data_IF_097725098415
#
_entry.id   IF_097725098415
#
_cell.length_a   1.000
_cell.length_b   1.000
_cell.length_c   1.000
_cell.angle_alpha   90.00
_cell.angle_beta   90.00
_cell.angle_gamma   90.00
#
_symmetry.space_group_name_H-M   'P 1'
#
loop_
_entity.id
_entity.type
_entity.pdbx_description
1 polymer ?
#
# COMPACT_ATOMS: atom_id res chain seq x y z
N UNK A 1 24.76 -2.96 5.46
CA UNK A 1 23.76 -3.85 6.20
C UNK A 1 24.39 -5.16 5.03
N UNK A 2 24.51 -6.45 5.03
CA UNK A 2 24.50 -7.50 4.03
C UNK A 2 23.23 -8.56 4.35
N UNK A 3 22.54 -8.13 2.99
CA UNK A 3 21.25 -9.59 3.11
C UNK A 3 21.12 -10.78 2.52
N UNK A 4 21.11 -11.97 3.28
CA UNK A 4 21.28 -13.07 2.96
C UNK A 4 19.98 -14.05 3.90
N UNK A 5 19.86 -15.11 2.49
CA UNK A 5 18.73 -16.06 3.34
C UNK A 5 19.47 -16.71 4.02
N UNK A 6 18.71 -17.21 5.50
CA UNK A 6 18.74 -18.06 6.73
C UNK A 6 19.36 -19.63 6.20
N UNK A 7 19.50 -19.92 7.25
CA UNK A 7 20.27 -21.25 7.04
C UNK A 7 19.33 -22.53 6.78
N UNK A 8 17.81 -22.06 6.88
CA UNK A 8 16.75 -22.88 6.14
C UNK A 8 16.52 -22.44 4.85
N UNK A 9 17.17 -21.65 4.27
CA UNK A 9 17.18 -21.11 2.65
C UNK A 9 16.17 -20.20 2.70
N UNK A 10 15.42 -19.85 3.62
CA UNK A 10 13.95 -18.58 3.76
C UNK A 10 14.44 -17.36 3.52
N UNK A 11 13.73 -16.89 3.63
CA UNK A 11 14.11 -15.36 3.71
C UNK A 11 12.17 -14.54 3.44
N UNK A 12 12.40 -13.74 4.64
CA UNK A 12 10.94 -13.24 5.26
C UNK A 12 10.81 -11.49 4.96
N UNK A 13 10.36 -10.72 4.32
CA UNK A 13 9.80 -9.80 4.54
C UNK A 13 8.18 -9.48 4.58
N UNK A 14 8.13 -8.85 5.58
CA UNK A 14 6.56 -8.18 6.28
C UNK A 14 6.54 -6.83 5.57
N UNK A 15 5.61 -6.26 5.18
CA UNK A 15 4.85 -5.04 4.82
C UNK A 15 4.09 -4.30 5.95
N UNK A 16 4.41 -3.42 5.63
CA UNK A 16 3.31 -2.37 6.02
C UNK A 16 3.09 -1.11 5.21
N UNK A 17 1.77 -0.28 4.89
CA UNK A 17 1.45 0.18 4.39
C UNK A 17 0.74 1.63 5.00
N UNK A 18 0.93 2.30 4.38
CA UNK A 18 0.10 4.04 4.63
C UNK A 18 -0.56 4.05 6.50
N UNK A 19 1.09 4.05 7.10
CA UNK A 19 0.82 4.70 8.59
C UNK A 19 -0.38 6.01 9.03
N UNK A 20 0.46 6.78 8.33
CA UNK A 20 0.08 8.40 8.40
C UNK A 20 0.11 9.00 9.95
N UNK A 21 0.76 8.67 10.60
CA UNK A 21 1.13 8.60 11.90
C UNK A 21 1.33 10.66 12.31
N UNK A 22 0.69 10.93 13.26
CA UNK A 22 1.07 12.91 13.31
C UNK A 22 1.33 13.01 14.88
N UNK A 23 1.30 14.68 14.58
CA UNK A 23 1.77 14.89 15.97
C UNK A 23 1.46 14.97 17.44
N UNK A 24 -0.03 14.44 17.91
CA UNK A 24 -0.57 14.21 18.62
C UNK A 24 -0.48 12.56 19.35
N UNK A 25 0.36 11.53 18.16
CA UNK A 25 0.54 10.21 18.70
C UNK A 25 0.22 9.76 19.91
N UNK A 26 1.52 10.16 20.56
CA UNK A 26 1.83 10.14 22.37
C UNK A 26 0.08 9.93 22.90
N UNK A 27 -0.59 10.56 22.52
CA UNK A 27 -2.18 10.68 23.57
C UNK A 27 -3.06 9.87 22.88
N UNK A 28 -2.87 9.36 21.40
CA UNK A 28 -3.96 8.76 20.50
C UNK A 28 -3.94 7.45 20.98
N UNK A 29 -5.33 6.67 20.90
CA UNK A 29 -5.14 5.51 21.12
C UNK A 29 -5.16 5.00 19.83
N UNK A 30 -5.16 5.16 18.67
CA UNK A 30 -5.12 5.07 17.21
C UNK A 30 -3.90 4.43 17.06
N UNK A 31 -2.93 5.09 17.35
CA UNK A 31 -1.30 4.93 17.60
C UNK A 31 -1.17 3.32 18.46
N UNK A 32 -1.33 3.48 19.48
CA UNK A 32 -1.25 1.99 20.36
C UNK A 32 -2.31 1.18 19.58
N UNK A 33 -3.11 0.87 18.72
CA UNK A 33 -3.55 -0.07 17.39
C UNK A 33 -2.60 -0.27 17.05
N UNK A 34 -2.27 0.98 15.67
CA UNK A 34 -1.16 0.62 15.20
C UNK A 34 0.14 -0.33 15.30
N UNK A 35 0.90 0.59 17.01
CA UNK A 35 1.89 -0.38 17.60
C UNK A 35 1.09 -2.11 17.93
N UNK A 36 0.44 -2.66 17.99
CA UNK A 36 0.01 -3.37 18.68
C UNK A 36 -0.16 -4.39 17.50
N UNK A 37 -0.55 -3.90 16.08
CA UNK A 37 -0.64 -4.34 14.85
C UNK A 37 0.84 -5.14 14.76
N UNK A 38 1.81 -4.05 14.50
CA UNK A 38 3.01 -3.98 14.73
C UNK A 38 3.73 -5.49 15.59
N UNK A 39 3.72 -4.60 16.54
CA UNK A 39 4.07 -5.87 17.62
C UNK A 39 3.94 -6.94 17.47
N UNK A 40 2.47 -7.45 17.24
CA UNK A 40 1.96 -9.15 17.25
C UNK A 40 2.70 -9.62 16.02
N UNK A 41 2.93 -8.77 14.44
CA UNK A 41 3.17 -9.21 13.19
C UNK A 41 4.15 -9.48 12.98
N UNK A 42 5.56 -8.99 13.89
CA UNK A 42 7.02 -9.03 14.09
C UNK A 42 7.42 -10.24 14.83
N UNK A 43 6.55 -10.26 15.82
CA UNK A 43 6.40 -11.51 16.94
C UNK A 43 6.38 -12.92 16.01
N UNK A 44 4.92 -12.88 15.70
CA UNK A 44 4.62 -14.17 15.08
C UNK A 44 5.18 -14.50 13.84
N UNK A 45 5.83 -13.90 12.72
CA UNK A 45 6.29 -13.80 11.71
C UNK A 45 7.69 -13.82 11.60
N UNK A 46 8.34 -13.32 12.40
CA UNK A 46 9.99 -13.31 12.74
C UNK A 46 10.58 -12.52 11.62
N UNK A 47 10.34 -11.78 11.21
CA UNK A 47 10.87 -11.31 9.41
C UNK A 47 12.36 -10.84 9.31
N UNK A 48 13.25 -10.95 8.53
CA UNK A 48 14.07 -10.90 7.82
C UNK A 48 14.29 -9.45 7.80
N UNK A 49 13.58 -8.88 7.04
CA UNK A 49 13.25 -7.33 6.75
C UNK A 49 12.34 -6.64 7.01
N UNK A 50 11.41 -6.05 7.87
CA UNK A 50 10.17 -5.00 7.27
C UNK A 50 10.24 -4.11 5.96
N UNK A 51 9.28 -3.55 5.44
CA UNK A 51 8.92 -2.37 4.15
C UNK A 51 7.87 -1.69 4.74
N UNK A 52 8.24 -0.59 4.58
CA UNK A 52 6.88 0.65 4.78
C UNK A 52 6.98 1.13 3.54
N UNK A 53 5.67 1.17 3.15
CA UNK A 53 5.24 1.42 1.80
C UNK A 53 5.20 2.55 1.53
N UNK A 54 5.30 3.71 2.32
CA UNK A 54 5.00 5.01 2.06
C UNK A 54 4.35 5.57 2.39
N UNK A 55 3.69 7.13 3.19
CA UNK A 55 2.96 7.35 3.62
C UNK A 55 2.53 7.14 5.22
N UNK A 56 4.27 7.37 5.58
CA UNK A 56 4.30 6.84 7.15
C UNK A 56 4.06 8.17 8.15
N UNK A 57 4.19 8.78 8.11
CA UNK A 57 3.92 9.99 8.85
C UNK A 57 3.81 11.10 8.17
N UNK A 58 2.62 11.99 8.65
CA UNK A 58 2.52 12.87 7.75
C UNK A 58 3.50 14.37 8.42
N UNK A 59 4.02 14.46 7.02
CA UNK A 59 5.07 15.55 6.99
C UNK A 59 4.51 17.35 7.07
N UNK A 60 3.87 17.61 7.48
CA UNK A 60 3.04 18.87 7.98
C UNK A 60 4.30 19.61 9.12
N UNK A 61 4.28 18.48 9.90
CA UNK A 61 5.36 18.60 10.91
C UNK A 61 6.64 19.13 10.44
N UNK A 62 7.65 18.65 9.60
CA UNK A 62 8.49 18.84 9.27
C UNK A 62 8.70 20.03 8.74
N UNK A 63 8.00 20.83 8.17
CA UNK A 63 8.42 22.51 8.11
C UNK A 63 8.24 23.21 9.85
N UNK A 64 7.66 22.92 10.43
CA UNK A 64 7.85 23.04 11.31
C UNK A 64 8.80 22.83 12.87
N UNK A 65 9.00 21.71 12.95
CA UNK A 65 9.60 21.10 14.14
C UNK A 65 10.39 19.88 13.22
N UNK A 66 11.30 19.76 13.04
CA UNK A 66 12.12 18.56 12.27
C UNK A 66 12.60 17.38 12.56
N UNK A 67 12.64 17.94 14.39
CA UNK A 67 12.99 17.01 15.68
C UNK A 67 11.63 16.11 15.96
N UNK A 68 10.95 16.79 15.77
CA UNK A 68 9.73 16.35 16.71
C UNK A 68 8.93 14.96 15.32
N UNK A 69 9.17 15.23 14.32
CA UNK A 69 9.23 14.32 12.98
C UNK A 69 9.81 13.62 13.42
N UNK A 70 11.07 13.31 13.41
CA UNK A 70 12.37 12.28 13.68
C UNK A 70 11.92 11.36 14.78
N UNK A 71 11.18 12.22 16.08
CA UNK A 71 11.07 11.62 16.96
C UNK A 71 9.64 10.34 16.78
N UNK A 72 8.42 10.88 16.23
CA UNK A 72 7.38 10.11 15.66
C UNK A 72 7.91 9.26 14.83
N UNK A 73 8.59 9.20 14.09
CA UNK A 73 9.05 8.39 13.10
C UNK A 73 9.85 7.55 13.41
N UNK A 74 10.71 7.41 14.39
CA UNK A 74 11.34 6.66 15.49
C UNK A 74 10.17 6.06 16.36
N UNK A 75 9.18 6.87 16.71
CA UNK A 75 8.40 5.69 17.84
C UNK A 75 7.41 4.91 16.64
N UNK A 76 7.39 5.05 15.88
CA UNK A 76 6.65 4.22 14.69
C UNK A 76 7.39 3.27 14.58
N UNK A 77 8.58 2.88 14.37
CA UNK A 77 9.05 1.92 13.90
C UNK A 77 9.86 1.33 15.24
N UNK A 78 9.55 1.64 16.18
CA UNK A 78 9.83 0.92 17.15
C UNK A 78 9.79 -0.38 17.64
N UNK A 79 8.61 -0.65 17.52
CA UNK A 79 8.34 -2.66 17.49
C UNK A 79 9.04 -3.54 16.81
N UNK A 80 9.47 -2.47 15.57
CA UNK A 80 10.46 -3.43 14.38
C UNK A 80 11.85 -3.15 15.10
N UNK A 81 12.56 -2.09 14.92
CA UNK A 81 13.69 -1.51 15.24
C UNK A 81 14.11 -2.30 16.97
N UNK A 82 12.96 -2.27 17.71
CA UNK A 82 13.84 -2.50 19.32
C UNK A 82 13.99 -4.46 19.31
N UNK A 83 13.62 -4.61 18.62
CA UNK A 83 14.13 -6.33 17.72
C UNK A 83 15.37 -6.54 16.89
N UNK A 84 15.87 -5.71 16.85
CA UNK A 84 16.86 -5.34 15.77
C UNK A 84 16.56 -6.03 14.38
N UNK A 85 15.54 -5.69 13.86
CA UNK A 85 14.87 -6.12 12.39
C UNK A 85 15.05 -4.66 11.65
N UNK A 86 16.33 -5.35 10.69
CA UNK A 86 16.18 -4.05 9.62
C UNK A 86 14.53 -3.58 8.75
N UNK A 87 14.75 -2.36 8.59
CA UNK A 87 13.65 -2.00 8.53
C UNK A 87 13.92 -1.18 7.21
N UNK A 88 13.44 -0.79 5.61
CA UNK A 88 13.25 -0.16 4.49
C UNK A 88 11.91 0.25 4.49
N UNK A 89 12.23 1.36 3.58
CA UNK A 89 11.05 2.24 3.30
C UNK A 89 11.13 2.47 1.50
N UNK A 90 10.11 2.91 1.06
CA UNK A 90 9.77 3.83 -0.25
C UNK A 90 8.87 5.45 0.36
N UNK A 91 9.22 6.21 0.24
CA UNK A 91 8.63 7.83 -0.52
C UNK A 91 7.19 7.48 -0.83
N UNK A 92 6.30 8.18 0.12
CA UNK A 92 4.57 8.24 -0.61
C UNK A 92 4.58 9.24 -1.03
N UNK A 93 3.01 9.94 -1.47
CA UNK A 93 3.33 11.51 -1.68
C UNK A 93 2.62 12.11 -0.70
N UNK A 94 2.37 11.94 0.34
CA UNK A 94 2.68 12.93 1.70
C UNK A 94 4.07 13.17 2.45
N UNK A 95 5.31 11.97 2.14
CA UNK A 95 6.31 12.66 2.40
C UNK A 95 7.07 13.68 1.03
N UNK A 96 6.25 13.74 -0.11
CA UNK A 96 6.92 15.03 -1.20
C UNK A 96 5.89 16.20 -0.94
N UNK A 97 4.88 16.57 0.08
CA UNK A 97 3.81 17.35 0.43
C UNK A 97 4.05 19.24 0.70
N UNK A 98 5.45 18.73 1.05
CA UNK A 98 6.22 19.99 1.43
C UNK A 98 7.84 20.42 0.92
N UNK A 99 8.23 19.63 -0.01
CA UNK A 99 9.53 20.03 -0.90
C UNK A 99 10.54 19.50 0.09
N UNK A 100 10.76 19.15 1.57
CA UNK A 100 11.89 18.36 1.78
C UNK A 100 12.48 17.33 1.76
N UNK A 101 12.68 16.26 0.63
CA UNK A 101 12.23 15.51 0.23
C UNK A 101 13.82 14.54 1.03
N UNK A 102 14.87 15.30 0.45
CA UNK A 102 15.80 14.94 0.93
C UNK A 102 16.25 14.96 2.06
N UNK A 103 16.04 15.55 2.79
CA UNK A 103 16.04 16.26 4.46
C UNK A 103 15.28 14.36 4.97
N UNK A 104 14.07 14.34 4.57
CA UNK A 104 13.43 13.49 4.85
C UNK A 104 13.81 12.30 4.35
N UNK A 105 14.89 11.48 3.51
CA UNK A 105 15.52 10.89 3.07
C UNK A 105 16.45 10.53 4.21
N UNK A 106 17.19 11.36 4.81
CA UNK A 106 18.06 11.92 4.94
C UNK A 106 17.93 11.50 6.75
N UNK A 107 16.90 11.78 7.44
CA UNK A 107 16.36 11.34 8.64
C UNK A 107 15.62 9.71 8.82
N UNK A 108 15.12 9.41 7.40
CA UNK A 108 15.12 8.34 8.20
C UNK A 108 16.50 7.11 7.95
N UNK A 109 17.49 7.27 7.24
CA UNK A 109 18.85 6.93 7.41
C UNK A 109 19.58 7.24 8.47
N UNK A 110 19.09 8.15 9.30
CA UNK A 110 19.55 8.51 10.68
C UNK A 110 18.91 7.91 11.37
N UNK A 111 18.11 7.14 11.62
CA UNK A 111 17.52 6.59 12.19
C UNK A 111 17.48 4.99 12.30
N UNK A 112 18.65 4.74 11.01
CA UNK A 112 18.51 3.49 10.32
C UNK A 112 17.57 2.44 9.76
N UNK A 113 16.71 3.55 9.36
CA UNK A 113 15.77 3.30 7.90
C UNK A 113 16.49 2.97 6.92
N UNK A 114 16.43 1.87 6.54
CA UNK A 114 17.35 1.54 4.61
C UNK A 114 16.29 2.68 4.11
N UNK A 115 16.85 3.65 3.92
CA UNK A 115 16.02 4.91 2.29
C UNK A 115 16.97 5.46 1.75
N UNK A 116 17.26 5.40 0.79
CA UNK A 116 18.56 6.86 -0.06
C UNK A 116 18.33 6.53 -1.43
N UNK A 117 18.64 7.59 -2.38
CA UNK A 117 19.18 7.31 -3.44
C UNK A 117 20.22 6.96 -3.95
N UNK A 118 20.30 6.03 -4.80
CA UNK A 118 21.42 5.35 -5.35
C UNK A 118 21.56 5.84 -7.08
N UNK A 119 20.48 6.73 -7.77
CA UNK A 119 20.43 7.12 -8.69
C UNK A 119 21.14 8.36 -8.99
N UNK A 120 21.37 8.09 -10.29
CA UNK A 120 22.54 9.89 -10.36
C UNK A 120 21.65 11.04 -10.07
N UNK A 121 22.02 11.60 -9.47
CA UNK A 121 21.71 13.46 -9.45
C UNK A 121 19.97 14.17 -10.31
N UNK A 122 20.60 13.79 -11.86
CA UNK A 122 19.31 14.09 -12.19
C UNK A 122 18.04 13.30 -12.58
N UNK A 123 17.95 11.79 -11.94
CA UNK A 123 16.80 11.00 -12.16
C UNK A 123 15.99 11.42 -11.15
N UNK A 124 14.80 11.42 -11.73
CA UNK A 124 13.94 12.09 -11.19
C UNK A 124 13.54 11.68 -9.96
N UNK A 125 12.86 11.49 -8.84
CA UNK A 125 12.57 11.11 -7.06
C UNK A 125 14.04 10.99 -6.41
N UNK A 126 13.98 11.32 -5.26
CA UNK A 126 14.87 11.68 -3.92
C UNK A 126 14.89 10.06 -3.50
N UNK A 127 14.43 9.13 -3.56
CA UNK A 127 14.48 7.44 -2.82
C UNK A 127 14.21 6.43 -3.78
N UNK A 128 15.09 6.20 -4.86
CA UNK A 128 15.37 5.23 -5.94
C UNK A 128 16.21 4.01 -5.56
N UNK A 129 16.65 3.14 -4.94
CA UNK A 129 17.78 2.16 -4.56
C UNK A 129 17.08 0.91 -5.30
N UNK A 130 18.17 0.01 -4.68
CA UNK A 130 18.05 -1.78 -4.35
C UNK A 130 18.90 -1.90 -3.52
N UNK A 131 18.32 -3.44 -2.61
CA UNK A 131 18.84 -4.01 -1.68
C UNK A 131 19.04 -5.61 -2.79
N UNK A 132 20.19 -5.99 -2.38
CA UNK A 132 20.79 -7.92 -2.84
C UNK A 132 20.27 -8.80 -1.93
N UNK A 133 19.51 -9.86 -2.21
CA UNK A 133 19.55 -10.96 -0.97
C UNK A 133 20.62 -11.81 -1.51
N UNK A 134 21.98 -12.39 -0.66
CA UNK A 134 22.91 -12.94 -1.06
C UNK A 134 22.21 -14.63 -0.73
N UNK A 135 22.92 -15.56 -1.44
CA UNK A 135 22.79 -16.82 -0.82
C UNK A 135 23.23 -16.98 0.22
N UNK A 136 22.62 -18.32 1.24
CA UNK A 136 22.68 -18.41 2.82
C UNK A 136 24.36 -18.59 3.14
N UNK A 137 25.15 -19.02 2.67
CA UNK A 137 26.59 -18.88 2.51
C UNK A 137 27.20 -17.09 2.48
N UNK A 138 26.20 -16.16 1.54
CA UNK A 138 26.57 -14.89 1.59
C UNK A 138 27.48 -15.17 0.42
N UNK A 139 27.68 -15.46 -0.30
CA UNK A 139 28.73 -15.51 -1.23
C UNK A 139 27.86 -14.73 -2.99
N UNK A 140 26.73 -15.42 -3.12
CA UNK A 140 26.01 -14.90 -4.26
C UNK A 140 24.88 -13.97 -4.31
N UNK A 141 25.18 -13.21 -5.16
CA UNK A 141 23.60 -12.52 -5.35
C UNK A 141 22.32 -13.33 -5.67
N UNK A 142 21.46 -13.66 -4.92
CA UNK A 142 20.22 -14.25 -5.31
C UNK A 142 18.94 -13.38 -6.08
N UNK A 143 18.43 -12.68 -5.00
CA UNK A 143 17.47 -11.52 -5.73
C UNK A 143 17.55 -10.51 -5.51
N UNK A 144 16.73 -9.76 -6.01
CA UNK A 144 17.03 -7.98 -5.76
C UNK A 144 15.36 -7.74 -5.61
N UNK A 145 15.62 -6.23 -4.31
CA UNK A 145 14.75 -6.19 -3.93
C UNK A 145 14.54 -4.45 -4.39
N UNK A 146 13.99 -3.73 -5.29
CA UNK A 146 13.70 -2.53 -5.53
C UNK A 146 12.86 -1.89 -5.25
N UNK A 147 13.04 -0.40 -4.69
CA UNK A 147 12.41 0.54 -3.92
C UNK A 147 12.48 1.53 -4.81
N UNK A 148 11.60 2.34 -5.17
CA UNK A 148 11.42 3.34 -6.26
C UNK A 148 10.20 4.39 -5.91
N UNK A 149 10.90 5.52 -5.67
CA UNK A 149 9.95 6.34 -5.44
C UNK A 149 9.08 7.09 -6.94
N UNK A 150 7.74 6.78 -6.60
CA UNK A 150 6.30 7.05 -7.58
C UNK A 150 6.17 8.46 -7.23
N UNK A 151 6.87 9.61 -6.74
CA UNK A 151 6.66 10.84 -6.45
C UNK A 151 5.51 11.33 -6.10
N UNK A 152 5.08 12.60 -6.19
CA UNK A 152 4.03 12.71 -5.68
C UNK A 152 2.85 13.22 -6.58
N UNK A 153 1.67 14.29 -6.61
CA UNK A 153 0.62 14.16 -7.29
C UNK A 153 1.25 15.05 -8.21
N UNK A 154 0.87 15.07 -9.51
CA UNK A 154 1.27 15.21 -11.01
C UNK A 154 0.82 16.96 -10.81
N UNK A 155 2.03 18.04 -11.35
CA UNK A 155 1.42 19.66 -11.21
C UNK A 155 0.02 19.72 -12.19
N UNK A 156 0.15 19.19 -13.35
CA UNK A 156 -1.11 19.45 -13.91
C UNK A 156 -2.30 18.26 -13.66
N UNK A 157 -3.13 18.83 -12.59
CA UNK A 157 -4.18 17.40 -12.35
C UNK A 157 -4.87 17.04 -13.46
N UNK A 158 -5.44 18.01 -14.83
CA UNK A 158 -5.70 17.61 -15.64
C UNK A 158 -5.29 16.80 -16.35
N UNK A 159 -4.02 16.19 -16.78
CA UNK A 159 -3.33 15.58 -17.49
C UNK A 159 -3.70 14.08 -16.69
N UNK A 160 -2.98 14.20 -15.12
CA UNK A 160 -3.05 13.10 -14.09
C UNK A 160 -3.65 13.37 -12.79
N UNK A 161 -3.83 12.56 -11.51
CA UNK A 161 -4.30 13.16 -10.45
C UNK A 161 -2.81 13.51 -9.89
N UNK A 162 -1.78 12.00 -9.94
CA UNK A 162 -0.85 11.53 -9.13
C UNK A 162 0.69 11.64 -10.06
N UNK A 163 1.51 11.87 -9.67
CA UNK A 163 2.51 11.48 -10.95
C UNK A 163 2.71 10.06 -11.55
N UNK A 164 3.74 9.94 -12.12
CA UNK A 164 4.05 8.51 -12.60
C UNK A 164 5.45 8.26 -12.42
N UNK A 165 6.23 7.16 -12.37
CA UNK A 165 7.30 7.20 -12.75
C UNK A 165 7.89 7.31 -13.82
N UNK A 166 8.86 8.36 -13.79
CA UNK A 166 9.08 9.15 -15.28
C UNK A 166 10.35 8.22 -15.92
N UNK A 167 10.66 8.38 -16.97
CA UNK A 167 11.21 7.72 -18.11
C UNK A 167 12.55 7.66 -17.75
N UNK A 168 13.04 8.64 -17.57
CA UNK A 168 14.67 8.64 -16.56
C UNK A 168 14.75 7.56 -15.67
N UNK A 169 13.89 7.37 -14.95
CA UNK A 169 13.86 6.03 -13.99
C UNK A 169 13.70 5.24 -14.42
N UNK A 170 12.83 5.31 -15.03
CA UNK A 170 13.10 3.59 -16.38
C UNK A 170 13.75 3.30 -16.44
N UNK A 171 14.38 4.77 -17.57
CA UNK A 171 15.99 4.04 -17.95
C UNK A 171 17.11 3.61 -17.13
N UNK A 172 16.92 4.22 -15.88
CA UNK A 172 18.10 3.66 -14.64
C UNK A 172 17.69 2.05 -14.33
N UNK A 173 16.34 2.10 -13.90
CA UNK A 173 15.86 0.54 -13.55
C UNK A 173 16.91 -0.26 -14.64
N UNK A 174 16.36 0.30 -15.75
CA UNK A 174 16.69 -1.19 -16.82
C UNK A 174 18.25 -1.22 -16.93
N UNK A 175 18.83 0.00 -16.59
CA UNK A 175 20.27 -0.31 -16.75
C UNK A 175 21.08 -0.46 -15.60
N UNK A 176 20.53 -0.51 -14.59
CA UNK A 176 20.39 -1.35 -13.55
C UNK A 176 20.37 -2.66 -12.84
N UNK A 177 19.20 -3.40 -13.86
CA UNK A 177 18.09 -4.39 -14.00
C UNK A 177 19.67 -5.29 -15.21
N UNK A 178 20.37 -4.35 -16.03
CA UNK A 178 21.23 -5.35 -16.92
C UNK A 178 22.88 -5.64 -16.13
N UNK A 179 22.97 -4.83 -15.24
CA UNK A 179 24.14 -4.97 -14.61
C UNK A 179 23.98 -6.31 -13.58
N UNK A 180 22.71 -5.93 -13.36
CA UNK A 180 22.13 -7.16 -11.95
C UNK A 180 22.25 -8.57 -12.85
N UNK A 181 21.97 -8.40 -14.73
CA UNK A 181 21.84 -9.54 -15.27
C UNK A 181 23.08 -10.13 -15.49
N UNK A 182 23.99 -9.77 -15.72
CA UNK A 182 25.48 -9.94 -15.53
C UNK A 182 26.27 -10.32 -14.13
N UNK A 183 26.00 -9.76 -13.20
CA UNK A 183 25.92 -10.27 -11.85
C UNK A 183 25.41 -12.05 -11.39
N UNK A 184 24.44 -11.97 -12.28
CA UNK A 184 23.63 -12.92 -12.18
C UNK A 184 24.13 -14.19 -13.46
N UNK A 185 25.29 -13.93 -14.22
CA UNK A 185 25.72 -14.93 -15.18
C UNK A 185 24.82 -14.90 -16.14
N UNK A 186 24.46 -13.81 -16.71
CA UNK A 186 23.79 -13.40 -17.97
C UNK A 186 22.21 -13.44 -18.03
N UNK A 187 21.64 -13.95 -16.60
CA UNK A 187 20.29 -14.13 -16.93
C UNK A 187 19.69 -13.44 -16.21
N UNK A 188 18.21 -12.86 -15.97
CA UNK A 188 17.74 -12.03 -15.18
C UNK A 188 17.78 -12.44 -13.86
N UNK A 189 17.80 -10.84 -12.93
CA UNK A 189 17.86 -11.67 -11.36
C UNK A 189 16.47 -11.44 -11.30
N UNK A 190 15.62 -12.64 -10.29
CA UNK A 190 14.44 -12.68 -9.94
C UNK A 190 14.06 -10.73 -8.57
N UNK A 191 13.51 -10.60 -9.11
CA UNK A 191 12.99 -9.31 -8.07
C UNK A 191 11.89 -9.10 -7.65
N UNK A 192 11.69 -8.19 -6.58
CA UNK A 192 10.26 -7.68 -6.42
C UNK A 192 10.58 -6.02 -6.36
N UNK A 193 9.13 -5.10 -6.87
CA UNK A 193 8.84 -3.82 -7.02
C UNK A 193 8.35 -3.39 -5.80
N UNK A 194 9.05 -2.64 -4.67
CA UNK A 194 8.25 -1.74 -3.43
C UNK A 194 7.51 -0.35 -4.56
N UNK A 195 7.06 0.18 -4.01
CA UNK A 195 6.62 1.37 -4.34
C UNK A 195 5.26 1.69 -4.17
N UNK A 196 5.12 3.26 -3.53
CA UNK A 196 3.76 3.96 -3.49
C UNK A 196 2.58 3.93 -3.92
N UNK A 197 2.69 4.40 -4.85
CA UNK A 197 1.55 4.64 -6.09
C UNK A 197 1.96 3.13 -6.76
N UNK A 198 0.73 2.67 -7.46
CA UNK A 198 0.88 1.95 -8.26
C UNK A 198 0.39 1.83 -9.98
N UNK A 199 0.85 1.07 -10.38
CA UNK A 199 1.12 1.42 -12.19
C UNK A 199 -0.62 0.84 -12.36
N UNK A 200 -0.76 1.68 -13.55
CA UNK A 200 -1.91 1.69 -14.22
C UNK A 200 -2.60 0.29 -14.74
N UNK A 201 -1.81 -0.76 -15.06
CA UNK A 201 -1.65 -2.22 -15.05
C UNK A 201 -2.62 -2.87 -14.22
N UNK A 202 -2.45 -2.46 -12.67
CA UNK A 202 -3.39 -2.78 -11.34
C UNK A 202 -4.80 -3.05 -12.21
N UNK A 203 -5.13 -1.98 -12.83
CA UNK A 203 -7.06 -1.99 -13.02
C UNK A 203 -7.34 -3.39 -13.84
N UNK A 204 -5.78 -4.08 -14.41
CA UNK A 204 -6.42 -5.19 -15.29
C UNK A 204 -6.59 -6.68 -14.08
N UNK A 205 -6.89 -6.56 -13.18
CA UNK A 205 -7.16 -7.11 -11.58
C UNK A 205 -8.66 -7.01 -11.57
N UNK A 206 -9.26 -5.96 -12.03
CA UNK A 206 -10.85 -5.54 -12.30
C UNK A 206 -11.52 -5.85 -13.54
N UNK A 207 -12.89 -5.96 -13.33
CA UNK A 207 -13.39 -5.68 -14.26
C UNK A 207 -14.30 -4.90 -14.44
N UNK A 208 -15.21 -4.22 -15.35
CA UNK A 208 -16.05 -3.43 -15.27
C UNK A 208 -17.46 -4.39 -14.75
N UNK A 209 -17.85 -3.37 -13.35
CA UNK A 209 -19.51 -3.97 -12.90
C UNK A 209 -20.40 -4.42 -13.62
N UNK A 210 -21.45 -5.34 -13.61
CA UNK A 210 -22.65 -5.40 -13.95
C UNK A 210 -23.51 -4.40 -13.06
N UNK A 211 -24.79 -4.36 -13.40
CA UNK A 211 -25.60 -3.41 -12.32
C UNK A 211 -26.02 -3.88 -11.49
N UNK A 212 -26.19 -5.46 -11.64
CA UNK A 212 -26.74 -5.99 -10.15
C UNK A 212 -25.32 -6.20 -9.26
N UNK A 213 -24.08 -5.87 -9.97
CA UNK A 213 -22.78 -5.67 -8.99
C UNK A 213 -22.58 -4.34 -8.31
N UNK A 214 -23.35 -3.51 -8.59
CA UNK A 214 -23.26 -2.07 -7.99
C UNK A 214 -23.06 -1.94 -6.59
N UNK A 215 -23.84 -2.67 -5.83
CA UNK A 215 -23.98 -2.65 -4.13
C UNK A 215 -22.17 -3.01 -3.63
N UNK A 216 -21.53 -4.27 -4.41
CA UNK A 216 -20.40 -4.58 -4.29
C UNK A 216 -18.89 -3.82 -5.01
N UNK A 217 -19.48 -3.29 -6.10
CA UNK A 217 -18.62 -2.13 -6.71
C UNK A 217 -18.06 -1.37 -5.97
N UNK A 218 -16.85 -1.13 -6.51
CA UNK A 218 -16.01 0.11 -6.25
C UNK A 218 -16.07 1.14 -7.71
N UNK A 219 -16.26 2.67 -7.52
CA UNK A 219 -16.34 3.67 -8.32
C UNK A 219 -14.34 3.56 -8.63
N UNK A 220 -14.04 3.22 -10.02
CA UNK A 220 -12.92 3.75 -10.48
C UNK A 220 -12.38 5.72 -10.04
N UNK A 221 -11.18 5.22 -10.22
CA UNK A 221 -10.54 6.69 -9.81
C UNK A 221 -9.96 7.81 -11.02
N UNK A 222 -10.11 9.37 -10.77
CA UNK A 222 -10.04 10.28 -11.86
C UNK A 222 -10.66 9.22 -13.22
N UNK A 223 -10.00 9.46 -14.41
CA UNK A 223 -10.39 9.31 -15.35
C UNK A 223 -11.62 8.05 -15.77
N UNK A 224 -11.35 7.33 -14.72
CA UNK A 224 -11.89 6.19 -14.74
C UNK A 224 -13.76 6.13 -13.62
N UNK A 225 -13.42 7.85 -13.06
CA UNK A 225 -14.93 7.80 -12.09
C UNK A 225 -15.74 7.38 -12.09
N UNK A 226 -16.41 7.72 -13.44
CA UNK A 226 -17.25 6.78 -14.25
C UNK A 226 -17.92 5.83 -14.08
N UNK A 227 -17.02 4.55 -14.03
CA UNK A 227 -17.01 3.67 -14.15
C UNK A 227 -16.74 2.51 -12.51
N UNK A 228 -17.37 1.96 -12.85
CA UNK A 228 -17.37 0.86 -11.54
C UNK A 228 -16.48 -0.26 -11.78
N UNK A 229 -15.78 -0.84 -10.59
CA UNK A 229 -15.23 -1.79 -11.04
C UNK A 229 -15.49 -3.10 -10.03
N UNK A 230 -15.53 -4.27 -10.10
CA UNK A 230 -14.70 -5.38 -9.30
C UNK A 230 -14.18 -6.63 -9.48
N UNK A 231 -13.30 -7.14 -8.53
CA UNK A 231 -11.99 -8.17 -8.83
C UNK A 231 -12.64 -9.22 -10.18
N UNK A 232 -11.45 -9.15 -11.08
CA UNK A 232 -12.03 -10.06 -11.93
C UNK A 232 -11.24 -11.81 -11.50
N UNK A 233 -12.33 -13.06 -12.31
CA UNK A 233 -11.76 -14.48 -11.23
C UNK A 233 -10.23 -14.49 -11.22
N UNK A 234 -9.76 -14.84 -9.95
CA UNK A 234 -8.07 -14.70 -9.76
C UNK A 234 -7.51 -13.60 -9.34
N UNK A 235 -8.33 -12.89 -8.74
CA UNK A 235 -7.86 -11.45 -8.16
C UNK A 235 -8.27 -12.20 -6.73
N UNK A 236 -7.41 -11.99 -5.59
CA UNK A 236 -7.72 -12.15 -4.26
C UNK A 236 -7.87 -11.42 -3.79
N UNK A 237 -8.47 -11.63 -2.18
CA UNK A 237 -8.80 -10.67 -1.57
C UNK A 237 -9.58 -9.61 -1.41
N UNK A 238 -9.52 -8.08 -1.40
CA UNK A 238 -10.28 -7.50 -0.86
C UNK A 238 -10.44 -5.91 -1.70
N UNK A 239 -10.85 -5.84 -2.93
CA UNK A 239 -10.98 -4.72 -3.63
C UNK A 239 -12.37 -3.72 -2.94
N UNK A 240 -11.51 -2.64 -1.77
CA UNK A 240 -12.45 -1.39 -1.01
C UNK A 240 -12.62 -0.53 -1.66
N UNK A 241 -11.79 -0.09 -3.31
CA UNK A 241 -11.79 1.38 -3.10
C UNK A 241 -11.20 1.33 -4.70
N UNK A 242 -11.52 2.28 -5.72
CA UNK A 242 -10.88 1.99 -6.74
C UNK A 242 -9.43 2.44 -6.86
N UNK A 243 -8.62 1.54 -7.50
CA UNK A 243 -7.36 1.95 -7.26
C UNK A 243 -6.82 3.20 -7.81
N UNK A 244 -5.62 3.64 -7.10
CA UNK A 244 -5.03 5.80 -7.55
C UNK A 244 -4.20 5.42 -8.27
N UNK A 245 -4.31 4.93 -9.45
CA UNK A 245 -3.02 5.11 -10.23
C UNK A 245 -3.25 6.13 -10.89
N UNK A 246 -1.79 6.57 -11.38
CA UNK A 246 -1.90 7.51 -12.21
C UNK A 246 -2.63 7.55 -13.85
N UNK A 247 -2.97 8.58 -14.10
CA UNK A 247 -3.84 8.35 -15.35
C UNK A 247 -2.89 8.39 -16.66
N UNK A 248 -1.96 8.75 -16.60
CA UNK A 248 -0.40 8.68 -17.69
C UNK A 248 0.20 7.61 -17.23
N UNK A 249 0.04 6.09 -18.40
CA UNK A 249 0.69 4.95 -18.54
C UNK A 249 2.26 5.09 -19.11
N UNK A 250 3.05 5.49 -18.69
CA UNK A 250 4.66 6.07 -18.78
C UNK A 250 5.05 4.93 -19.38
N UNK A 251 4.91 3.39 -19.55
CA UNK A 251 5.60 2.12 -19.87
C UNK A 251 6.47 1.42 -18.60
N UNK A 252 6.39 1.55 -17.41
CA UNK A 252 6.65 1.22 -16.02
C UNK A 252 6.52 -0.23 -16.05
N UNK A 253 5.44 -1.14 -16.02
CA UNK A 253 5.13 -2.10 -16.10
C UNK A 253 5.83 -3.00 -17.72
N UNK A 254 5.62 -2.37 -18.75
CA UNK A 254 6.23 -2.95 -19.82
C UNK A 254 8.16 -3.15 -19.63
N UNK A 255 8.59 -1.61 -18.90
CA UNK A 255 9.87 -2.01 -18.72
C UNK A 255 10.42 -3.42 -17.81
N UNK A 256 9.34 -3.51 -16.75
CA UNK A 256 9.94 -4.84 -15.90
C UNK A 256 9.74 -6.25 -16.53
N UNK A 257 8.58 -6.16 -17.53
CA UNK A 257 8.56 -7.15 -18.89
C UNK A 257 9.94 -7.22 -19.55
N UNK A 258 10.23 -6.21 -20.13
CA UNK A 258 11.54 -6.06 -21.23
C UNK A 258 12.58 -7.12 -20.58
N UNK A 259 12.97 -6.28 -19.05
CA UNK A 259 14.30 -6.44 -18.49
C UNK A 259 14.17 -7.99 -18.06
N UNK A 260 12.81 -8.25 -17.54
CA UNK A 260 12.62 -9.92 -17.18
C UNK A 260 12.68 -9.83 -15.45
N UNK A 261 12.56 -10.84 -14.61
CA UNK A 261 13.43 -11.53 -13.09
C UNK A 261 12.32 -10.73 -12.69
N UNK A 262 11.55 -9.63 -12.90
CA UNK A 262 10.18 -9.19 -12.17
C UNK A 262 9.39 -10.41 -11.57
N UNK A 263 9.07 -10.75 -10.70
CA UNK A 263 8.05 -11.58 -10.05
C UNK A 263 7.30 -10.68 -9.18
N UNK A 264 7.22 -10.09 -8.96
CA UNK A 264 5.90 -9.13 -8.14
C UNK A 264 6.43 -7.86 -7.79
N UNK A 265 5.38 -6.80 -7.76
CA UNK A 265 5.42 -5.13 -7.18
C UNK A 265 4.28 -5.27 -5.81
N UNK A 266 4.53 -4.42 -5.12
CA UNK A 266 3.97 -4.05 -3.92
C UNK A 266 3.69 -2.86 -3.65
N UNK A 267 2.50 -2.37 -3.53
CA UNK A 267 1.76 -0.81 -3.54
C UNK A 267 1.27 -0.71 -2.03
N UNK A 268 1.47 0.65 -1.79
CA UNK A 268 0.75 1.69 -0.66
C UNK A 268 -0.68 2.29 -1.35
N UNK A 269 -0.71 3.58 -0.50
CA UNK A 269 -1.32 4.54 -1.19
C UNK A 269 -3.16 4.26 -1.18
N UNK A 270 -4.01 2.96 -1.35
CA UNK A 270 -5.55 2.43 -1.25
C UNK A 270 -5.21 2.17 -0.13
N UNK A 271 -5.94 3.23 1.18
CA UNK A 271 -6.21 2.50 2.38
C UNK A 271 -7.00 1.29 2.58
N UNK A 272 -8.22 1.04 1.90
CA UNK A 272 -9.02 -0.08 1.47
C UNK A 272 -8.61 -0.96 1.04
N UNK A 273 -7.69 -0.85 0.05
CA UNK A 273 -7.30 -2.42 -0.70
C UNK A 273 -6.01 -3.00 -0.07
N UNK A 274 -6.62 -4.87 -0.06
CA UNK A 274 -5.88 -5.53 -0.13
C UNK A 274 -6.05 -6.33 -1.30
N UNK A 275 -6.09 -6.27 -2.24
CA UNK A 275 -6.35 -7.18 -3.43
C UNK A 275 -5.10 -7.37 -4.09
N UNK A 276 -4.94 -8.59 -5.02
CA UNK A 276 -3.88 -9.30 -5.14
C UNK A 276 -4.00 -10.33 -6.26
N UNK A 277 -2.84 -10.39 -7.40
CA UNK A 277 -3.53 -10.88 -8.18
C UNK A 277 -1.54 -11.08 -9.77
N UNK A 278 -1.77 -11.33 -10.71
CA UNK A 278 -1.41 -11.76 -11.45
C UNK A 278 -1.31 -10.67 -13.02
N UNK A 279 -0.90 -10.16 -13.29
CA UNK A 279 -0.76 -9.31 -14.53
C UNK A 279 0.43 -9.69 -15.23
N UNK A 280 0.47 -10.63 -17.02
CA UNK A 280 1.21 -10.74 -17.30
C UNK A 280 2.16 -11.54 -16.71
N UNK A 281 1.63 -12.33 -15.91
CA UNK A 281 2.81 -13.47 -15.31
C UNK A 281 3.70 -12.82 -14.22
N UNK A 282 3.67 -11.38 -13.70
CA UNK A 282 3.83 -10.36 -12.94
C UNK A 282 2.75 -10.36 -11.49
N UNK A 283 3.27 -10.63 -10.48
CA UNK A 283 2.24 -10.55 -9.26
C UNK A 283 2.63 -9.05 -8.61
N UNK A 284 1.17 -8.46 -8.88
CA UNK A 284 0.68 -7.30 -8.39
C UNK A 284 0.55 -7.15 -6.84
N UNK A 285 0.12 -6.52 -5.63
CA UNK A 285 -0.34 -6.28 -4.81
C UNK A 285 -0.78 -5.22 -3.98
N UNK A 286 -2.06 -4.92 -3.86
CA UNK A 286 -2.22 -3.34 -3.13
C UNK A 286 -2.01 -3.80 -1.62
N UNK A 287 -1.71 -2.83 -0.95
CA UNK A 287 -1.23 -2.89 0.31
C UNK A 287 -2.22 -1.58 1.46
N UNK A 288 -3.82 -2.78 1.74
CA UNK A 288 -4.20 -1.96 2.77
C UNK A 288 -3.43 -1.33 4.13
N UNK A 289 -3.98 0.21 4.43
CA UNK A 289 -3.08 0.41 5.52
C UNK A 289 -3.04 -0.26 6.64
N UNK A 290 -2.19 -0.12 7.11
CA UNK A 290 -1.44 -0.44 8.45
C UNK A 290 -1.97 0.48 9.78
N UNK A 291 -2.32 1.26 9.73
CA UNK A 291 -2.11 2.54 10.36
C UNK A 291 -3.87 2.39 10.54
N UNK A 292 -3.76 3.67 11.24
CA UNK A 292 -6.03 3.61 12.12
C UNK A 292 -5.64 5.30 12.25
N UNK A 293 -5.07 5.86 11.27
CA UNK A 293 -4.84 7.47 11.42
C UNK A 293 -6.33 8.23 10.48
N UNK A 294 -5.54 7.67 9.22
CA UNK A 294 -6.24 8.13 8.02
C UNK A 294 -7.60 7.76 7.92
N UNK A 295 -8.79 7.53 6.75
CA UNK A 295 -9.43 6.61 6.39
C UNK A 295 -9.02 5.50 6.60
N UNK A 296 -9.62 4.48 7.33
CA UNK A 296 -9.21 3.13 7.44
C UNK A 296 -10.12 2.09 7.03
N UNK A 297 -10.03 0.97 6.98
CA UNK A 297 -11.27 -0.50 7.48
C UNK A 297 -11.16 -1.17 8.84
N UNK A 298 -10.39 -0.10 9.98
CA UNK A 298 -10.47 -0.38 11.18
C UNK A 298 -9.98 -1.83 11.47
N UNK A 299 -10.89 -2.84 11.80
CA UNK A 299 -10.10 -4.04 12.03
C UNK A 299 -9.80 -5.27 11.04
N UNK A 300 -9.81 -3.78 10.12
CA UNK A 300 -9.09 -5.42 8.54
C UNK A 300 -7.85 -4.71 7.97
N UNK A 301 -7.16 -3.51 8.82
CA UNK A 301 -6.09 -2.76 8.41
C UNK A 301 -5.31 -4.25 9.00
N UNK A 302 -4.25 -4.26 7.89
CA UNK A 302 -3.55 -5.78 7.77
C UNK A 302 -1.85 -5.42 8.00
N UNK A 303 -0.89 -7.18 7.76
CA UNK A 303 0.37 -6.94 7.08
C UNK A 303 0.43 -7.73 6.01
N UNK A 304 1.32 -7.88 5.32
CA UNK A 304 1.45 -8.93 4.06
C UNK A 304 2.63 -9.97 4.34
N UNK A 305 2.74 -10.93 4.50
CA UNK A 305 3.98 -11.52 5.03
C UNK A 305 4.75 -12.39 3.21
N UNK A 306 5.73 -12.05 2.52
CA UNK A 306 6.32 -12.45 1.87
C UNK A 306 7.50 -13.19 1.96
N UNK A 307 7.22 -14.76 1.42
CA UNK A 307 8.66 -15.28 1.79
C UNK A 307 8.99 -16.27 0.56
N UNK A 308 10.62 -15.67 0.78
CA UNK A 308 11.22 -16.71 -0.33
C UNK A 308 12.06 -18.07 -0.23
N UNK A 309 12.46 -18.56 -1.41
CA UNK A 309 13.10 -19.86 -1.27
C UNK A 309 13.97 -20.09 -1.58
N UNK A 310 15.63 -19.81 -1.41
CA UNK A 310 17.01 -20.12 -2.37
C UNK A 310 16.95 -20.66 -2.84
N UNK A 311 16.13 -22.39 -3.09
CA UNK A 311 16.48 -22.92 -3.74
C UNK A 311 15.49 -22.79 -4.61
N UNK A 312 14.37 -21.91 -4.75
CA UNK A 312 13.22 -21.46 -5.95
C UNK A 312 13.15 -20.04 -6.18
N UNK A 313 14.05 -18.95 -6.69
CA UNK A 313 13.73 -17.86 -5.91
C UNK A 313 13.19 -17.48 -7.27
N UNK A 314 11.94 -17.84 -8.04
CA UNK A 314 11.34 -17.70 -9.31
C UNK A 314 9.57 -17.82 -8.73
N UNK A 315 10.00 -18.44 -7.32
CA UNK A 315 8.65 -18.26 -6.32
C UNK A 315 8.49 -18.04 -5.10
N UNK A 316 7.66 -17.63 -4.54
CA UNK A 316 7.64 -17.26 -3.53
C UNK A 316 6.36 -17.93 -2.93
N UNK A 317 5.81 -17.22 -1.53
CA UNK A 317 4.89 -17.30 -1.24
C UNK A 317 4.37 -15.93 -0.27
N UNK A 318 3.15 -15.99 -0.06
CA UNK A 318 2.43 -14.79 0.69
C UNK A 318 1.10 -15.29 1.29
N UNK A 319 0.94 -14.26 2.70
CA UNK A 319 0.27 -14.50 3.86
C UNK A 319 -0.20 -12.90 3.82
N UNK A 320 -1.59 -12.36 3.70
CA UNK A 320 -2.00 -11.36 3.67
C UNK A 320 -2.79 -11.76 5.82
N UNK A 321 -2.50 -11.15 6.93
CA UNK A 321 -3.33 -11.09 7.92
C UNK A 321 -3.38 -9.89 8.78
N UNK A 322 -4.63 -9.92 9.03
CA UNK A 322 -5.20 -8.31 9.79
C UNK A 322 -5.48 -8.53 10.95
N UNK A 323 -5.46 -7.31 11.83
CA UNK A 323 -5.48 -6.82 13.02
C UNK A 323 -6.36 -8.04 13.92
N UNK A 324 -7.41 -8.12 13.59
CA UNK A 324 -8.68 -9.12 14.16
C UNK A 324 -8.11 -10.49 14.28
N UNK A 325 -7.25 -10.87 13.01
CA UNK A 325 -7.23 -12.59 13.21
C UNK A 325 -5.58 -12.46 14.22
N UNK A 326 -5.01 -11.72 14.43
CA UNK A 326 -4.46 -11.85 15.28
C UNK A 326 -4.88 -11.70 16.90
N UNK A 327 -6.15 -11.89 16.66
CA UNK A 327 -6.52 -11.87 18.26
C UNK A 327 -6.26 -10.47 19.14
N UNK A 328 -6.30 -8.77 18.56
CA UNK A 328 -6.23 -7.82 19.00
C UNK A 328 -7.28 -7.25 19.25
N UNK A 329 -7.74 -6.56 20.03
CA UNK A 329 -8.84 -5.90 20.30
C UNK A 329 -8.47 -4.47 20.36
N UNK A 330 -9.15 -3.27 19.30
CA UNK A 330 -8.64 -2.07 19.38
C UNK A 330 -9.04 -1.28 20.41
N UNK A 331 -8.28 -0.54 21.06
CA UNK A 331 -8.96 0.45 21.84
C UNK A 331 -9.67 1.94 21.51
N UNK A 332 -9.46 2.53 20.17
CA UNK A 332 -9.66 3.46 19.22
C UNK A 332 -11.02 3.70 18.17
N UNK A 333 -11.12 2.06 18.25
CA UNK A 333 -12.61 2.00 16.77
C UNK A 333 -13.53 1.69 17.68
N UNK A 334 -15.17 2.38 17.34
CA UNK A 334 -16.49 2.37 18.07
C UNK A 334 -16.54 0.89 17.38
N UNK A 335 -17.68 0.15 18.41
CA UNK A 335 -18.48 -0.84 17.69
C UNK A 335 -18.56 -1.09 16.19
N UNK A 336 -19.24 0.06 15.66
CA UNK A 336 -19.39 -0.43 14.45
C UNK A 336 -17.90 -0.76 13.45
N UNK A 337 -17.06 0.11 13.52
CA UNK A 337 -15.59 -0.25 12.98
C UNK A 337 -15.37 -1.18 13.09
N UNK A 338 -15.06 -1.94 14.59
CA UNK A 338 -14.60 -3.42 14.87
C UNK A 338 -15.31 -4.52 14.42
N UNK A 339 -16.28 -4.10 13.53
CA UNK A 339 -17.12 -5.58 12.80
C UNK A 339 -17.52 -4.95 11.63
N UNK A 340 -17.85 -3.85 11.15
CA UNK A 340 -18.00 -3.61 9.53
C UNK A 340 -16.70 -3.00 9.02
N UNK A 341 -16.83 -2.85 7.17
CA UNK A 341 -16.04 -2.15 7.22
C UNK A 341 -16.38 -0.78 6.43
N UNK A 342 -15.51 0.61 6.73
CA UNK A 342 -16.22 2.04 6.08
C UNK A 342 -17.07 1.80 4.62
N UNK A 343 -17.18 0.65 4.16
CA UNK A 343 -17.70 0.60 2.76
C UNK A 343 -19.20 0.06 3.22
N UNK A 344 -19.30 -0.74 4.19
CA UNK A 344 -20.39 -1.62 4.87
C UNK A 344 -21.48 -0.67 5.50
N UNK A 345 -20.45 0.11 6.45
CA UNK A 345 -21.34 1.65 6.99
C UNK A 345 -21.91 2.11 6.42
N UNK A 346 -21.03 2.83 5.09
CA UNK A 346 -21.43 3.42 4.41
C UNK A 346 -23.19 3.22 3.65
N UNK A 347 -22.71 1.76 3.16
CA UNK A 347 -23.95 1.02 2.45
C UNK A 347 -25.25 1.05 3.12
N UNK A 348 -24.87 0.74 4.65
CA UNK A 348 -25.97 0.78 5.90
C UNK A 348 -26.25 1.89 6.02
N UNK A 349 -26.15 2.94 5.92
CA UNK A 349 -26.58 3.98 5.69
C UNK A 349 -27.02 4.59 4.93
N UNK A 350 -26.90 4.36 3.67
CA UNK A 350 -27.56 4.91 2.32
C UNK A 350 -28.59 4.00 2.43
N UNK A 351 -28.98 2.19 2.44
CA UNK A 351 -30.18 1.73 2.72
C UNK A 351 -30.78 2.01 3.73
N UNK A 352 -30.37 2.62 4.97
CA UNK A 352 -31.10 3.82 6.02
C UNK A 352 -32.37 4.48 5.19
N UNK A 353 -31.37 5.45 4.64
CA UNK A 353 -32.36 6.36 4.82
C UNK A 353 -33.12 6.11 3.29
N UNK A 354 -32.68 5.75 2.50
CA UNK A 354 -33.88 4.90 0.86
C UNK A 354 -34.98 4.33 1.86
N UNK A 355 -34.95 3.47 3.06
CA UNK A 355 -35.78 2.85 3.28
C UNK A 355 -36.53 4.01 4.18
N UNK A 356 -36.24 4.41 5.03
CA UNK A 356 -36.93 6.12 5.53
C UNK A 356 -37.45 6.95 4.72
N UNK A 357 -36.83 7.20 3.28
CA UNK A 357 -37.60 7.85 2.42
C UNK A 357 -38.82 6.94 1.49
N UNK A 358 -38.53 5.72 1.48
CA UNK A 358 -39.80 5.19 1.32
C UNK A 358 -41.10 5.04 2.25
N UNK A 359 -40.41 4.91 3.57
CA UNK A 359 -41.48 5.19 4.34
C UNK A 359 -42.26 6.43 4.55
N UNK A 360 -41.44 7.08 4.13
CA UNK A 360 -41.94 8.54 4.22
C UNK A 360 -43.24 9.01 3.41
N UNK A 361 -42.78 8.40 1.77
CA UNK A 361 -43.37 8.45 0.03
C UNK A 361 -45.03 7.57 1.12
N UNK A 362 -44.70 6.51 1.16
CA UNK A 362 -45.81 5.11 2.12
C UNK A 362 -46.87 6.20 2.95
N UNK A 363 -45.80 6.93 3.49
CA UNK A 363 -47.07 7.75 5.02
C UNK A 363 -47.72 8.55 4.44
N UNK A 364 -46.91 9.62 3.51
CA UNK A 364 -48.13 10.34 2.78
C UNK A 364 -49.16 10.05 1.62
N UNK A 365 -48.37 8.90 0.66
CA UNK A 365 -49.76 8.33 0.43
C UNK A 365 -50.87 7.92 0.89
N UNK A 366 -50.93 7.34 2.08
CA UNK A 366 -51.49 6.68 3.50
C UNK A 366 -52.31 8.31 3.76
N UNK A 367 -52.10 9.15 4.12
CA UNK A 367 -52.58 10.38 4.64
C UNK A 367 -53.49 10.95 3.40
N UNK A 368 -52.64 11.50 2.14
CA UNK A 368 -53.50 11.46 0.88
C UNK A 368 -54.52 10.71 0.74
N UNK A 369 -54.85 9.50 0.82
CA UNK A 369 -56.09 8.38 0.68
C UNK A 369 -56.69 8.54 2.09
N UNK A 370 -56.37 8.75 3.13
CA UNK A 370 -57.60 9.11 4.28
C UNK A 370 -57.94 10.29 4.35
N UNK A 371 -57.32 11.94 3.52
CA UNK A 371 -57.79 12.76 3.78
C UNK A 371 -58.81 12.76 2.20
N UNK A 372 -58.88 11.99 1.17
CA UNK A 372 -59.86 12.06 0.28
C UNK A 372 -61.02 11.36 0.77
N UNK A 373 -60.78 10.41 1.60
CA UNK A 373 -61.85 9.42 1.58
C UNK A 373 -62.69 9.71 3.14
N UNK A 374 -61.93 11.03 3.56
CA UNK A 374 -62.68 11.53 4.56
C UNK A 374 -63.16 13.04 4.31
N UNK A 375 -62.84 13.86 3.53
CA UNK A 375 -63.22 14.76 2.88
C UNK A 375 -63.51 15.33 1.24
N UNK A 376 -63.81 14.03 0.59
CA UNK A 376 -63.67 14.01 -0.75
C UNK A 376 -64.93 13.72 -1.45
N UNK A 377 -65.74 13.66 -0.25
CA UNK A 377 -67.58 13.33 -0.38
C UNK A 377 -67.91 14.67 -0.77
#
# INVERSE_FOLDING_TARGET
MKFKFNSDGKFKILLFGDIHEHTDYKTNPRFKDMQKLMTAAVEEFKPDLCVLLGDNCNTDIYTEDPEKFREMLRDVVAPITSRNIPVAAVLGNHEHDHGHEDEIVADYGKLGIIMRNDAPAKVTGNANFKEIIYSSDGEKPVFCLWFIDSNNCHENREISHYDYVHTDQIEWFEAESEKLKELNGGKPMPSFIFQHTPVPEEYELLRKAHFWELPVAVRGYNTKKKTFYVGKKGTMDYVGEGPCSPDVNNGQFASWKKVGGVLGAFFGHDHLNDFSGFVDGIFMAQHKTAGFRAYTDGCRSCVRLVTLDEKNPHKFEQQLKRFKQFGLKSESLGPVMRTFTDRQVITMHVLGYLALAAAGVTGIAFLIKFLIERFGG
#
